data_IF_361158552230
#
_entry.id   IF_361158552230
#
_cell.length_a   1.000
_cell.length_b   1.000
_cell.length_c   1.000
_cell.angle_alpha   90.00
_cell.angle_beta   90.00
_cell.angle_gamma   90.00
#
_symmetry.space_group_name_H-M   'P 1'
#
loop_
_entity.id
_entity.type
_entity.pdbx_description
1 polymer ?
#
# COMPACT_ATOMS: atom_id res chain seq x y z
N UNK A 1 2.93 12.35 -7.30
CA UNK A 1 2.79 11.34 -7.62
C UNK A 1 1.13 10.12 -7.79
N UNK A 2 0.93 8.78 -8.58
CA UNK A 2 -0.29 8.40 -8.51
C UNK A 2 -0.79 8.59 -7.37
N UNK A 3 -0.44 8.08 -6.29
CA UNK A 3 -1.00 7.35 -5.24
C UNK A 3 -1.41 8.63 -4.40
N UNK A 4 -1.42 10.15 -4.78
CA UNK A 4 -1.73 10.74 -4.23
C UNK A 4 -2.36 11.72 -4.91
N UNK A 5 -2.56 11.35 -6.31
CA UNK A 5 -3.51 11.84 -7.49
C UNK A 5 -4.15 10.94 -8.20
N UNK A 6 -5.60 11.50 -8.27
CA UNK A 6 -6.78 10.58 -8.46
C UNK A 6 -6.52 10.56 -10.09
N UNK A 7 -6.52 11.54 -10.71
CA UNK A 7 -6.85 12.42 -11.93
C UNK A 7 -5.67 11.41 -12.93
N UNK A 8 -4.64 11.18 -12.61
CA UNK A 8 -3.41 10.98 -12.74
C UNK A 8 -3.36 9.30 -13.27
N UNK A 9 -3.88 8.92 -11.99
CA UNK A 9 -3.65 6.96 -11.44
C UNK A 9 -5.00 6.86 -12.43
N UNK A 10 -5.84 7.47 -12.52
CA UNK A 10 -7.37 6.83 -13.61
C UNK A 10 -6.97 7.07 -14.69
N UNK A 11 -6.48 7.87 -15.19
CA UNK A 11 -5.99 8.26 -17.16
C UNK A 11 -4.73 7.02 -17.00
N UNK A 12 -3.43 6.64 -15.89
CA UNK A 12 -3.01 5.61 -16.39
C UNK A 12 -3.47 4.10 -16.36
N UNK A 13 -4.19 3.90 -15.42
CA UNK A 13 -5.41 2.96 -15.58
C UNK A 13 -6.02 2.86 -16.02
N UNK A 14 -6.86 3.79 -16.87
CA UNK A 14 -7.41 3.78 -18.39
C UNK A 14 -7.02 3.23 -19.52
N UNK A 15 -5.37 3.78 -19.65
CA UNK A 15 -4.13 3.49 -20.90
C UNK A 15 -4.09 2.28 -20.80
N UNK A 16 -3.79 1.25 -19.37
CA UNK A 16 -3.48 -0.15 -18.81
C UNK A 16 -4.64 -1.02 -19.72
N UNK A 17 -5.86 -0.79 -18.81
CA UNK A 17 -7.12 -1.41 -19.30
C UNK A 17 -8.00 -1.32 -20.48
N UNK A 18 -7.31 -0.50 -21.37
CA UNK A 18 -7.64 0.29 -22.81
C UNK A 18 -6.70 -0.95 -24.12
N UNK A 19 -5.88 -1.65 -23.53
CA UNK A 19 -4.70 -2.52 -24.07
C UNK A 19 -5.23 -3.67 -23.33
N UNK A 20 -4.71 -4.26 -21.94
CA UNK A 20 -5.58 -5.85 -21.46
C UNK A 20 -7.14 -5.45 -20.63
N UNK A 21 -7.73 -5.07 -20.66
CA UNK A 21 -9.16 -5.18 -20.10
C UNK A 21 -9.02 -6.28 -19.27
N UNK A 22 -9.03 -7.48 -19.24
CA UNK A 22 -8.83 -8.37 -17.27
C UNK A 22 -7.88 -8.11 -16.28
N UNK A 23 -6.85 -7.21 -16.60
CA UNK A 23 -6.08 -6.70 -15.61
C UNK A 23 -6.39 -6.73 -14.30
N UNK A 24 -5.56 -7.37 -13.11
CA UNK A 24 -6.08 -6.92 -12.30
C UNK A 24 -4.99 -5.91 -11.60
N UNK A 25 -5.49 -4.85 -11.04
CA UNK A 25 -4.91 -3.26 -10.63
C UNK A 25 -4.30 -3.47 -9.22
N UNK A 26 -3.19 -3.64 -9.10
CA UNK A 26 -2.40 -3.70 -7.92
C UNK A 26 -2.25 -1.75 -7.67
N UNK A 27 -3.05 -1.64 -6.48
CA UNK A 27 -3.07 -0.06 -5.82
C UNK A 27 -2.52 0.07 -4.44
N UNK A 28 -1.90 0.84 -3.38
CA UNK A 28 -1.82 1.27 -2.39
C UNK A 28 -2.76 1.35 -2.05
N UNK A 29 -3.21 0.28 -0.70
CA UNK A 29 -4.61 0.85 -0.29
C UNK A 29 -4.87 2.07 0.47
N UNK A 30 -5.98 2.47 0.60
CA UNK A 30 -6.89 3.58 1.06
C UNK A 30 -5.62 4.94 0.06
N UNK A 31 -5.55 5.10 -0.51
CA UNK A 31 -4.32 5.93 -1.61
C UNK A 31 -5.69 6.40 -2.76
N UNK A 32 -5.37 7.58 -3.14
CA UNK A 32 -5.95 8.01 -4.82
C UNK A 32 -5.90 6.96 -5.73
N UNK A 33 -4.72 5.86 -5.62
CA UNK A 33 -5.08 4.40 -6.34
C UNK A 33 -6.07 3.79 -6.54
N UNK A 34 -6.65 3.57 -5.14
CA UNK A 34 -7.61 2.98 -4.42
C UNK A 34 -9.16 3.89 -4.95
N UNK A 35 -9.11 5.10 -5.35
CA UNK A 35 -10.19 6.23 -5.36
C UNK A 35 -10.17 6.08 -7.17
N UNK A 36 -9.72 5.92 -7.98
CA UNK A 36 -9.13 5.82 -9.19
C UNK A 36 -10.00 4.16 -9.85
N UNK A 37 -9.59 3.41 -9.09
CA UNK A 37 -10.01 2.12 -9.17
C UNK A 37 -11.32 1.67 -9.37
N UNK A 38 -11.39 1.99 -8.42
CA UNK A 38 -13.03 2.19 -7.37
C UNK A 38 -14.53 3.02 -8.84
N UNK A 39 -13.50 3.78 -8.89
CA UNK A 39 -14.31 5.35 -10.24
C UNK A 39 -14.32 4.30 -11.59
N UNK A 40 -13.17 3.55 -11.93
CA UNK A 40 -13.38 3.07 -13.06
C UNK A 40 -13.89 1.01 -13.16
N UNK A 41 -14.23 0.58 -12.15
CA UNK A 41 -14.77 -0.31 -11.84
C UNK A 41 -14.19 -1.70 -12.64
N UNK A 42 -12.81 -1.12 -12.30
CA UNK A 42 -11.89 -2.47 -12.69
C UNK A 42 -11.65 -3.23 -11.92
N UNK A 43 -10.98 -4.84 -12.02
CA UNK A 43 -10.43 -5.96 -11.05
C UNK A 43 -9.21 -5.27 -10.59
N UNK A 44 -9.38 -5.16 -8.94
CA UNK A 44 -8.15 -4.57 -8.02
C UNK A 44 -7.92 -5.20 -7.20
N UNK A 45 -6.41 -5.28 -6.55
CA UNK A 45 -6.21 -5.66 -5.26
C UNK A 45 -5.69 -4.66 -4.45
N UNK A 46 -5.79 -4.55 -3.29
CA UNK A 46 -5.20 -3.35 -2.03
C UNK A 46 -3.80 -3.78 -1.43
N UNK A 47 -2.84 -3.58 -1.29
CA UNK A 47 -1.28 -3.72 -1.44
C UNK A 47 -1.01 -2.70 -0.29
N UNK A 48 -0.40 -3.05 0.83
CA UNK A 48 0.26 -2.73 1.91
C UNK A 48 1.61 -2.99 1.81
N UNK A 49 2.33 -2.49 2.40
CA UNK A 49 3.33 -2.04 2.64
C UNK A 49 4.33 -2.93 4.35
N UNK A 50 5.30 -4.11 4.20
CA UNK A 50 5.30 -5.00 5.55
C UNK A 50 6.46 -4.19 5.86
N UNK A 51 7.32 -3.18 5.25
CA UNK A 51 8.18 -2.42 5.82
C UNK A 51 8.57 -0.88 5.75
N UNK A 52 7.32 -0.63 5.09
CA UNK A 52 7.68 1.16 5.35
C UNK A 52 6.09 1.46 6.34
N UNK A 53 6.51 2.37 6.78
CA UNK A 53 5.56 3.14 7.74
C UNK A 53 4.65 4.13 7.30
N UNK A 54 3.30 4.38 7.72
CA UNK A 54 2.48 5.07 7.46
C UNK A 54 1.96 6.51 7.69
N UNK A 55 2.24 7.83 7.07
CA UNK A 55 1.24 8.89 7.43
C UNK A 55 -0.11 8.27 8.23
N UNK A 56 -0.76 9.14 8.44
CA UNK A 56 -2.32 9.48 8.89
C UNK A 56 -3.26 9.54 7.84
N UNK A 57 -2.43 9.80 6.81
CA UNK A 57 -3.47 10.22 5.17
C UNK A 57 -3.07 8.39 4.71
N UNK A 58 -2.83 7.65 5.02
CA UNK A 58 -2.41 6.93 4.55
C UNK A 58 -1.26 6.51 3.29
N UNK A 59 -0.31 7.59 2.99
CA UNK A 59 0.72 7.81 2.73
C UNK A 59 1.77 7.11 3.33
N UNK A 60 2.83 7.04 2.50
CA UNK A 60 4.02 6.39 3.22
C UNK A 60 5.07 7.27 3.68
N UNK A 61 5.46 7.30 5.22
CA UNK A 61 6.56 8.13 5.53
C UNK A 61 7.58 8.35 4.86
N UNK A 62 8.19 9.43 4.34
CA UNK A 62 9.97 10.28 3.66
C UNK A 62 10.41 9.12 4.05
N UNK A 63 10.90 8.45 3.48
CA UNK A 63 12.48 7.46 3.50
C UNK A 63 13.33 8.00 4.33
N UNK A 64 13.92 9.56 4.20
CA UNK A 64 14.87 10.29 5.19
C UNK A 64 14.19 10.82 6.73
N UNK A 65 13.18 10.22 7.13
CA UNK A 65 13.06 10.26 8.58
C UNK A 65 13.16 9.12 9.43
N UNK A 66 13.67 8.87 10.44
CA UNK A 66 13.74 8.10 11.31
C UNK A 66 12.31 7.24 11.09
N UNK A 67 12.91 5.92 11.39
CA UNK A 67 11.29 4.70 11.48
C UNK A 67 10.32 4.98 10.05
N UNK A 68 11.23 4.97 9.38
CA UNK A 68 10.04 5.13 7.55
C UNK A 68 10.62 4.25 7.34
N UNK A 69 11.74 3.14 7.56
CA UNK A 69 11.96 2.15 6.87
C UNK A 69 12.32 1.47 8.39
N UNK A 70 11.26 -0.05 8.58
CA UNK A 70 11.38 -0.90 9.24
C UNK A 70 12.24 -2.30 8.83
N UNK A 71 13.23 -2.07 9.73
CA UNK A 71 14.19 -3.00 9.99
C UNK A 71 14.05 -4.86 10.55
N UNK A 72 13.66 -4.16 11.77
CA UNK A 72 13.13 -5.81 12.32
C UNK A 72 12.31 -6.34 11.85
N UNK A 73 12.55 -7.69 11.46
CA UNK A 73 11.51 -8.26 10.81
C UNK A 73 10.41 -8.90 11.67
N UNK A 74 10.22 -8.92 13.04
CA UNK A 74 9.75 -9.35 14.02
C UNK A 74 8.66 -8.20 14.36
N UNK A 75 8.97 -7.01 14.05
CA UNK A 75 8.18 -5.99 14.35
C UNK A 75 7.26 -6.12 13.00
N UNK A 76 8.07 -6.10 11.65
CA UNK A 76 7.31 -6.05 10.42
C UNK A 76 6.10 -6.66 10.08
N UNK A 77 6.64 -8.53 11.23
CA UNK A 77 5.06 -9.19 10.61
C UNK A 77 4.46 -9.02 11.35
N UNK A 78 4.78 -8.37 12.81
CA UNK A 78 3.74 -8.30 13.84
C UNK A 78 2.76 -7.28 13.32
N UNK A 79 3.23 -5.96 13.18
CA UNK A 79 2.55 -5.18 11.90
C UNK A 79 1.62 -5.70 10.79
N UNK A 80 2.09 -6.44 10.38
CA UNK A 80 1.31 -7.18 9.08
C UNK A 80 -0.12 -7.95 9.57
N UNK A 81 0.19 -8.98 10.82
CA UNK A 81 -0.60 -9.60 11.41
C UNK A 81 -2.03 -8.41 11.98
N UNK A 82 -1.16 -7.57 12.30
CA UNK A 82 -2.33 -6.39 12.90
C UNK A 82 -3.30 -6.12 12.08
N UNK A 83 -2.67 -5.33 11.08
CA UNK A 83 -2.97 -4.90 10.00
C UNK A 83 -3.85 -5.68 9.30
N UNK A 84 -3.69 -7.22 8.90
CA UNK A 84 -4.57 -7.80 8.22
C UNK A 84 -5.48 -8.31 9.33
N UNK A 85 -5.81 -8.63 10.76
CA UNK A 85 -6.60 -8.98 11.30
C UNK A 85 -7.92 -7.94 11.91
N UNK A 86 -7.29 -6.31 11.49
CA UNK A 86 -7.96 -5.35 11.76
C UNK A 86 -8.59 -4.82 10.73
N UNK A 87 -8.48 -5.37 9.12
CA UNK A 87 -8.74 -5.03 8.26
C UNK A 87 -8.52 -3.14 7.80
N UNK A 88 -7.50 -3.12 8.36
CA UNK A 88 -7.03 -1.44 8.47
C UNK A 88 -5.51 -1.10 8.33
N UNK A 89 -5.10 0.00 7.61
CA UNK A 89 -4.07 0.39 7.54
C UNK A 89 -3.52 0.87 9.19
N UNK A 90 -2.66 0.47 9.91
CA UNK A 90 -2.58 1.39 11.07
C UNK A 90 -1.20 2.06 10.89
N UNK A 91 -1.65 3.65 11.18
CA UNK A 91 -0.30 4.33 10.72
C UNK A 91 0.55 4.59 12.29
N UNK A 92 1.68 5.42 11.78
CA UNK A 92 2.61 5.94 12.63
C UNK A 92 2.47 6.35 14.19
N UNK A 93 1.48 7.05 14.00
CA UNK A 93 0.22 7.61 15.38
C UNK A 93 -0.36 6.74 15.81
N UNK A 94 -0.88 5.15 15.27
CA UNK A 94 -1.92 4.16 15.72
C UNK A 94 -3.02 4.85 15.48
N UNK A 95 -2.94 5.61 14.21
CA UNK A 95 -4.89 5.63 13.68
C UNK A 95 -5.21 4.78 12.88
N UNK A 96 -6.14 3.92 12.95
CA UNK A 96 -6.79 3.05 11.99
C UNK A 96 -7.32 3.68 10.46
N UNK A 97 -6.83 3.23 9.72
CA UNK A 97 -7.35 3.86 8.38
C UNK A 97 -8.03 2.20 7.88
N UNK A 98 -9.51 2.10 7.91
CA UNK A 98 -10.27 1.10 6.99
C UNK A 98 -9.36 0.62 6.24
N UNK A 99 -9.59 -0.58 5.80
CA UNK A 99 -9.05 -1.01 4.39
C UNK A 99 -9.35 -2.21 3.49
N UNK A 100 -9.49 -2.29 2.22
CA UNK A 100 -9.34 -3.79 1.72
C UNK A 100 -7.49 -4.43 1.64
N UNK A 101 -7.17 -5.04 2.13
CA UNK A 101 -5.67 -5.72 2.06
C UNK A 101 -6.03 -7.02 1.82
N UNK A 102 -5.30 -7.39 0.36
CA UNK A 102 -5.80 -8.07 -0.45
C UNK A 102 -3.65 -8.82 -0.89
N UNK A 103 -3.23 -8.24 -0.82
CA UNK A 103 -1.59 -8.36 -1.20
C UNK A 103 -0.27 -7.70 -0.06
N UNK A 104 0.86 -8.37 0.39
CA UNK A 104 1.46 -7.31 1.36
C UNK A 104 2.89 -7.52 0.25
N UNK A 105 3.02 -6.05 0.30
CA UNK A 105 4.50 -5.86 -0.56
C UNK A 105 5.68 -5.85 0.67
N UNK A 106 6.45 -6.43 0.10
CA UNK A 106 8.28 -6.56 0.37
C UNK A 106 9.22 -6.12 -0.06
N UNK A 107 10.30 -5.62 -0.03
CA UNK A 107 11.10 -4.48 -0.60
C UNK A 107 12.60 -5.72 -0.28
N UNK A 108 13.37 -5.95 -1.47
CA UNK A 108 14.47 -6.17 -1.24
C UNK A 108 15.69 -5.78 -1.20
N UNK A 109 15.26 -4.43 -1.11
CA UNK A 109 16.56 -3.42 -0.78
C UNK A 109 16.99 -3.08 0.10
N UNK A 110 17.09 -3.53 1.14
CA UNK A 110 17.81 -3.46 2.79
C UNK A 110 18.04 -4.67 3.01
N UNK A 111 18.95 -4.73 4.28
CA UNK A 111 19.81 -6.25 4.44
C UNK A 111 19.07 -6.81 5.10
N UNK A 112 18.02 -6.16 6.08
CA UNK A 112 17.07 -7.51 6.54
C UNK A 112 15.52 -8.14 5.62
N UNK A 113 15.57 -7.72 4.18
CA UNK A 113 14.27 -8.13 3.29
C UNK A 113 14.44 -9.72 3.66
N UNK A 114 15.01 -10.69 3.78
CA UNK A 114 15.20 -12.11 3.87
C UNK A 114 14.47 -12.41 4.87
N UNK A 115 14.74 -11.59 6.32
CA UNK A 115 14.47 -12.30 7.50
C UNK A 115 12.57 -11.77 7.58
N UNK A 116 12.45 -10.68 6.88
CA UNK A 116 10.80 -10.20 7.02
C UNK A 116 10.47 -11.12 6.64
N UNK A 117 11.07 -11.45 5.04
CA UNK A 117 9.67 -12.76 4.50
C UNK A 117 9.76 -13.60 4.93
#
# INVERSE_FOLDING_TARGET
MASEDEELARDLYEAALSVAPDLIVMVLAATAQEAAVKSLGCKWAGEIFADRAYNDDATLVDRSKPGAVIHDAEAAAARMVEMVKAGAIITESGKHIPSRIDTICLHGDTAEAVQIA
#
